data_IF_390476785311
#
_entry.id   IF_390476785311
#
_cell.length_a   1.000
_cell.length_b   1.000
_cell.length_c   1.000
_cell.angle_alpha   90.00
_cell.angle_beta   90.00
_cell.angle_gamma   90.00
#
_symmetry.space_group_name_H-M   'P 1'
#
loop_
_entity.id
_entity.type
_entity.pdbx_description
1 polymer ?
#
# COMPACT_ATOMS: atom_id res chain seq x y z
N UNK A 1 -28.90 -16.79 31.79
CA UNK A 1 -27.91 -17.58 30.82
C UNK A 1 -26.98 -16.80 30.02
N UNK A 2 -25.43 -16.82 30.09
CA UNK A 2 -24.68 -15.98 29.67
C UNK A 2 -23.97 -16.95 28.49
N UNK A 3 -24.22 -16.31 26.52
CA UNK A 3 -24.06 -16.50 25.63
C UNK A 3 -22.05 -16.20 25.92
N UNK A 4 -21.18 -17.14 25.65
CA UNK A 4 -20.04 -17.14 25.00
C UNK A 4 -20.07 -16.38 23.45
N UNK A 5 -19.48 -15.49 23.69
CA UNK A 5 -18.73 -14.75 22.64
C UNK A 5 -18.16 -16.02 21.44
N UNK A 6 -18.20 -16.23 19.92
CA UNK A 6 -17.64 -16.78 19.42
C UNK A 6 -16.31 -16.17 19.62
N UNK A 7 -15.05 -17.32 19.43
CA UNK A 7 -13.73 -16.71 19.52
C UNK A 7 -12.85 -16.87 18.11
N UNK A 8 -12.17 -15.63 17.58
CA UNK A 8 -11.62 -15.77 16.56
C UNK A 8 -10.98 -17.30 16.28
N UNK A 9 -10.94 -17.76 15.18
CA UNK A 9 -10.31 -19.11 15.11
C UNK A 9 -8.33 -18.92 15.34
N UNK A 10 -8.35 -20.13 15.52
CA UNK A 10 -6.89 -20.55 16.31
C UNK A 10 -6.06 -20.49 14.61
N UNK A 11 -6.52 -20.64 13.89
CA UNK A 11 -5.88 -20.25 12.52
C UNK A 11 -5.79 -18.56 12.36
N UNK A 12 -5.04 -18.22 12.77
CA UNK A 12 -4.53 -16.60 12.53
C UNK A 12 -4.61 -16.28 10.81
N UNK A 13 -5.07 -15.09 9.76
CA UNK A 13 -4.75 -15.19 8.83
C UNK A 13 -3.19 -14.99 8.74
N UNK A 14 -2.82 -15.53 7.66
CA UNK A 14 -1.70 -16.06 6.53
C UNK A 14 -1.25 -14.07 6.58
N UNK A 15 -1.66 -13.59 5.62
CA UNK A 15 -1.72 -12.50 4.82
C UNK A 15 -2.72 -11.45 5.31
N UNK A 16 -2.10 -10.22 5.06
CA UNK A 16 -3.04 -9.28 4.93
C UNK A 16 -3.22 -8.16 3.50
N UNK A 17 -3.70 -8.70 2.85
CA UNK A 17 -4.12 -8.08 1.51
C UNK A 17 -4.98 -6.58 1.22
N UNK A 18 -4.27 -5.55 0.54
CA UNK A 18 -5.53 -4.36 0.64
C UNK A 18 -5.61 -4.04 -1.02
N UNK A 19 -6.40 -4.69 -1.01
CA UNK A 19 -7.09 -4.30 -2.51
C UNK A 19 -7.25 -2.88 -3.34
N UNK A 20 -6.51 -2.91 -4.19
CA UNK A 20 -6.79 -1.30 -5.02
C UNK A 20 -7.22 -1.44 -6.46
N UNK A 21 -7.88 -0.60 -7.04
CA UNK A 21 -8.76 -1.41 -8.25
C UNK A 21 -8.42 0.35 -9.26
N UNK A 22 -7.86 -0.36 -10.19
CA UNK A 22 -7.05 0.05 -11.39
C UNK A 22 -7.97 0.40 -13.17
N UNK A 23 -8.15 1.67 -13.35
CA UNK A 23 -9.02 1.62 -15.03
C UNK A 23 -8.01 0.95 -15.94
N UNK A 24 -6.58 0.87 -15.62
CA UNK A 24 -5.48 0.09 -16.52
C UNK A 24 -4.75 -0.71 -15.35
N UNK A 25 -4.66 -1.79 -15.25
CA UNK A 25 -3.84 -2.67 -14.50
C UNK A 25 -2.58 -2.95 -14.73
N UNK A 26 -2.11 -2.39 -15.98
CA UNK A 26 -0.17 -2.42 -16.43
C UNK A 26 -0.11 -1.45 -15.53
N UNK A 27 -0.77 -0.09 -15.37
CA UNK A 27 0.04 0.88 -14.68
C UNK A 27 -0.20 0.40 -13.44
N UNK A 28 -0.80 -0.32 -13.14
CA UNK A 28 -0.24 -0.95 -10.97
C UNK A 28 1.11 -1.65 -11.49
N UNK A 29 0.58 -2.63 -12.18
CA UNK A 29 1.98 -3.75 -12.07
C UNK A 29 3.33 -2.65 -12.59
N UNK A 30 3.15 -2.20 -13.41
CA UNK A 30 4.20 -1.55 -13.60
C UNK A 30 5.34 -0.99 -12.67
N UNK A 31 4.52 -0.07 -11.69
CA UNK A 31 4.57 0.77 -10.52
C UNK A 31 5.26 0.27 -9.34
N UNK A 32 4.33 -0.72 -8.90
CA UNK A 32 4.47 -1.67 -7.56
C UNK A 32 5.43 -2.67 -7.92
N UNK A 33 5.80 -3.29 -9.32
CA UNK A 33 6.59 -4.23 -9.72
C UNK A 33 7.86 -3.53 -9.69
N UNK A 34 7.97 -2.67 -10.70
CA UNK A 34 9.04 -2.39 -11.72
C UNK A 34 9.68 -0.75 -10.53
N UNK A 35 8.54 0.00 -10.77
CA UNK A 35 8.86 1.16 -9.99
C UNK A 35 9.30 1.33 -8.26
N UNK A 36 8.79 0.65 -7.79
CA UNK A 36 8.98 0.67 -6.58
C UNK A 36 9.67 -1.07 -6.26
N UNK A 37 9.22 -1.69 -7.33
CA UNK A 37 10.57 -2.72 -6.82
C UNK A 37 9.65 -3.92 -5.81
N UNK A 38 8.34 -4.10 -6.02
CA UNK A 38 8.13 -5.27 -4.68
C UNK A 38 8.23 -6.51 -5.73
N UNK A 39 8.29 -7.53 -4.77
CA UNK A 39 8.04 -8.63 -5.69
C UNK A 39 6.81 -8.98 -5.93
N UNK A 40 6.18 -9.74 -6.98
CA UNK A 40 4.75 -10.20 -6.80
C UNK A 40 5.07 -11.66 -6.61
N UNK A 41 4.00 -12.05 -5.63
CA UNK A 41 4.12 -13.37 -5.02
C UNK A 41 2.87 -13.69 -5.26
N UNK A 42 1.97 -13.53 -5.37
CA UNK A 42 0.23 -13.88 -6.12
C UNK A 42 0.07 -13.29 -7.51
N UNK A 43 -0.16 -14.09 -8.31
CA UNK A 43 -0.56 -13.91 -9.75
C UNK A 43 -1.89 -14.84 -9.92
N UNK A 44 -2.89 -13.55 -9.97
CA UNK A 44 -4.53 -14.35 -10.37
C UNK A 44 -5.37 -13.94 -11.88
N UNK A 45 -4.20 -13.53 -12.43
CA UNK A 45 -4.44 -12.90 -14.28
C UNK A 45 -5.06 -11.27 -13.62
N UNK A 46 -5.91 -11.23 -13.63
CA UNK A 46 -6.58 -9.88 -13.17
C UNK A 46 -6.42 -9.22 -12.10
N UNK A 47 -6.03 -9.83 -11.03
CA UNK A 47 -5.25 -8.73 -9.47
C UNK A 47 -3.51 -9.75 -9.56
N UNK A 48 -2.82 -9.02 -9.08
CA UNK A 48 -1.61 -9.27 -8.86
C UNK A 48 -1.42 -8.68 -7.89
N UNK A 49 -0.76 -9.40 -6.75
CA UNK A 49 -0.45 -9.54 -5.33
C UNK A 49 0.99 -9.65 -5.35
N UNK A 50 1.18 -7.91 -4.29
CA UNK A 50 2.48 -7.53 -3.99
C UNK A 50 2.62 -7.75 -2.81
N UNK A 51 4.17 -8.59 -2.55
CA UNK A 51 4.72 -8.68 -1.29
C UNK A 51 5.34 -6.98 -0.70
N UNK A 52 4.60 -6.37 0.34
CA UNK A 52 5.24 -4.89 0.35
C UNK A 52 6.22 -5.16 2.25
N UNK A 53 5.52 -6.44 2.86
CA UNK A 53 6.70 -6.23 4.41
C UNK A 53 6.58 -7.87 4.65
N UNK A 54 6.28 -8.41 5.30
CA UNK A 54 6.80 -9.87 5.60
C UNK A 54 5.19 -11.12 5.69
N UNK A 55 4.31 -9.88 6.20
CA UNK A 55 2.88 -10.33 6.11
C UNK A 55 2.07 -9.47 5.47
N UNK A 56 2.42 -8.00 4.72
CA UNK A 56 1.52 -7.69 4.31
C UNK A 56 1.74 -7.39 2.75
N UNK A 57 0.59 -7.37 2.43
CA UNK A 57 0.33 -7.23 0.66
C UNK A 57 -0.34 -6.11 0.18
N UNK A 58 0.15 -5.82 -1.27
CA UNK A 58 -1.03 -4.91 -2.01
C UNK A 58 -1.45 -5.70 -3.31
N UNK A 59 -2.74 -6.15 -3.37
CA UNK A 59 -3.08 -6.32 -4.64
C UNK A 59 -3.69 -5.51 -5.83
N UNK A 60 -3.48 -5.41 -6.88
CA UNK A 60 -3.29 -4.46 -7.70
C UNK A 60 -4.86 -5.07 -8.96
N UNK A 61 -5.71 -4.51 -8.90
CA UNK A 61 -7.02 -5.39 -9.17
C UNK A 61 -7.77 -4.51 -10.58
N UNK A 62 -7.58 -5.41 -11.62
CA UNK A 62 -8.16 -4.56 -13.14
C UNK A 62 -10.05 -4.38 -12.52
N UNK A 63 -10.40 -3.04 -12.61
CA UNK A 63 -11.80 -2.39 -12.42
C UNK A 63 -12.78 -3.89 -12.91
N UNK A 64 -12.38 -3.62 -13.79
CA UNK A 64 -13.82 -3.83 -15.09
C UNK A 64 -13.70 -5.68 -14.20
N UNK A 65 -12.61 -6.75 -13.78
CA UNK A 65 -13.06 -7.66 -13.59
C UNK A 65 -13.63 -8.10 -11.79
N UNK A 66 -12.89 -6.92 -11.04
CA UNK A 66 -13.22 -6.94 -9.81
C UNK A 66 -14.21 -6.68 -8.92
N UNK A 67 -14.48 -6.31 -7.73
CA UNK A 67 -15.52 -6.53 -7.15
C UNK A 67 -16.13 -5.16 -6.84
N UNK A 68 -14.85 -4.20 -6.93
CA UNK A 68 -15.56 -2.82 -6.70
C UNK A 68 -14.73 -1.82 -8.19
N UNK A 69 -14.61 -0.48 -8.06
CA UNK A 69 -14.20 0.21 -9.46
C UNK A 69 -13.43 1.13 -8.39
N UNK A 70 -12.28 1.97 -9.17
CA UNK A 70 -11.51 3.24 -8.99
C UNK A 70 -12.60 4.33 -9.09
N UNK A 71 -12.39 4.94 -7.90
CA UNK A 71 -13.36 6.65 -8.08
C UNK A 71 -12.15 7.64 -7.40
N UNK A 72 -12.42 8.30 -8.11
CA UNK A 72 -11.17 9.79 -7.72
C UNK A 72 -11.29 10.02 -6.21
N UNK A 73 -12.03 9.44 -5.26
CA UNK A 73 -12.03 9.90 -3.70
C UNK A 73 -11.36 8.15 -3.35
N UNK A 74 -10.57 8.50 -2.65
CA UNK A 74 -9.73 7.29 -2.44
C UNK A 74 -9.89 7.05 -0.92
N UNK A 75 -10.88 6.44 -0.50
CA UNK A 75 -10.93 6.48 0.89
C UNK A 75 -9.99 5.96 1.82
N UNK A 76 -8.56 5.52 1.13
CA UNK A 76 -7.41 4.31 1.88
C UNK A 76 -6.78 4.89 1.10
N UNK A 77 -5.53 5.05 2.46
CA UNK A 77 -4.21 5.12 2.55
C UNK A 77 -3.09 4.03 2.87
N UNK A 78 -2.33 4.09 1.81
CA UNK A 78 -1.05 2.74 1.78
C UNK A 78 -0.41 3.39 2.62
N UNK A 79 0.37 2.88 3.64
CA UNK A 79 0.82 3.60 4.78
C UNK A 79 2.44 2.35 5.02
N UNK A 80 3.66 2.58 4.37
CA UNK A 80 4.94 2.03 4.72
C UNK A 80 5.39 2.24 5.94
N UNK A 81 5.46 1.78 6.81
CA UNK A 81 6.39 2.34 8.21
C UNK A 81 8.21 1.60 7.21
N UNK A 82 9.10 2.48 7.53
CA UNK A 82 10.25 1.78 7.40
C UNK A 82 11.36 2.26 8.39
N UNK A 83 12.32 1.36 8.62
CA UNK A 83 13.57 2.40 9.06
C UNK A 83 14.08 3.47 8.96
N UNK A 84 14.40 4.04 7.59
CA UNK A 84 14.94 4.76 7.03
C UNK A 84 14.23 5.56 5.99
N UNK A 85 13.31 6.79 6.45
CA UNK A 85 12.60 7.72 5.55
C UNK A 85 12.98 8.30 5.17
N UNK A 86 14.54 8.84 5.00
CA UNK A 86 15.24 9.60 4.41
C UNK A 86 16.04 8.97 3.10
N UNK A 87 16.22 7.57 3.39
CA UNK A 87 16.45 7.27 2.04
C UNK A 87 15.77 6.52 1.29
N UNK A 88 14.04 6.13 1.98
CA UNK A 88 12.60 6.21 1.03
C UNK A 88 12.28 7.94 0.12
N UNK A 89 13.02 8.88 0.87
CA UNK A 89 12.53 10.18 -0.19
C UNK A 89 13.32 10.01 -1.33
N UNK A 90 14.30 10.11 -0.60
CA UNK A 90 15.51 9.86 -2.12
C UNK A 90 15.69 9.15 -2.99
N UNK A 91 14.68 7.87 -2.93
CA UNK A 91 14.86 7.13 -4.11
C UNK A 91 13.42 7.41 -4.59
N UNK A 92 12.74 8.06 -3.94
CA UNK A 92 10.92 8.23 -4.33
C UNK A 92 10.79 9.49 -5.48
N UNK A 93 12.29 10.54 -4.57
CA UNK A 93 12.26 11.29 -5.45
C UNK A 93 13.46 11.17 -7.11
N UNK A 94 14.50 10.24 -6.58
CA UNK A 94 14.37 9.70 -7.93
C UNK A 94 13.80 8.87 -9.05
N UNK A 95 13.25 8.32 -8.54
CA UNK A 95 12.41 7.45 -9.52
C UNK A 95 10.95 8.65 -10.04
N UNK A 96 10.80 9.79 -9.20
CA UNK A 96 9.63 10.80 -10.46
C UNK A 96 8.19 10.20 -10.13
N UNK A 97 8.27 9.73 -8.54
CA UNK A 97 6.86 9.58 -8.09
C UNK A 97 5.65 10.49 -7.76
N UNK A 98 4.67 11.04 -8.12
CA UNK A 98 3.70 11.85 -8.79
C UNK A 98 3.28 12.26 -7.19
N UNK A 99 2.87 13.72 -7.05
CA UNK A 99 2.66 14.30 -6.18
C UNK A 99 3.40 13.83 -4.66
N UNK A 100 5.16 14.07 -5.02
CA UNK A 100 5.77 14.14 -3.97
C UNK A 100 5.47 15.18 -2.64
N UNK A 101 5.15 14.73 -1.68
CA UNK A 101 4.86 16.10 -0.89
C UNK A 101 7.02 15.88 -0.35
N UNK A 102 6.78 17.43 0.89
CA UNK A 102 8.01 17.27 1.18
C UNK A 102 8.00 15.82 2.13
N UNK A 103 8.70 16.14 3.30
CA UNK A 103 9.10 15.41 4.68
C UNK A 103 8.99 16.29 5.48
N UNK A 104 7.59 15.70 6.55
CA UNK A 104 7.27 16.61 7.80
C UNK A 104 7.23 15.42 8.80
N UNK A 105 7.01 16.25 10.08
CA UNK A 105 7.33 15.88 11.12
C UNK A 105 6.28 15.83 12.60
N UNK A 106 5.56 15.07 12.93
CA UNK A 106 4.88 15.16 13.68
C UNK A 106 4.90 14.76 15.47
N UNK A 107 5.27 15.14 15.89
CA UNK A 107 5.57 15.44 17.80
C UNK A 107 4.71 14.79 18.23
N UNK A 108 3.09 15.07 17.89
CA UNK A 108 2.05 14.05 18.29
C UNK A 108 2.03 12.87 18.09
N UNK A 109 2.23 12.55 16.63
CA UNK A 109 2.10 10.73 15.94
C UNK A 109 3.91 10.49 16.66
N UNK A 110 4.50 11.15 16.53
CA UNK A 110 6.21 10.90 16.48
C UNK A 110 6.71 9.84 15.58
N UNK A 111 6.28 10.53 14.84
CA UNK A 111 6.53 9.83 13.18
C UNK A 111 7.22 11.18 12.56
N UNK A 112 8.71 10.50 11.31
CA UNK A 112 8.57 11.72 10.14
C UNK A 112 8.53 10.91 8.94
N UNK A 113 7.31 11.97 7.98
CA UNK A 113 6.97 10.87 7.08
C UNK A 113 6.80 11.48 5.57
N UNK A 114 6.56 11.04 4.93
CA UNK A 114 5.92 11.84 3.27
C UNK A 114 5.41 11.42 2.97
N UNK A 115 4.59 11.40 1.48
CA UNK A 115 3.39 11.32 1.26
C UNK A 115 3.53 11.34 -0.26
N UNK A 116 3.18 10.21 -1.42
CA UNK A 116 2.73 10.77 -2.56
C UNK A 116 1.86 10.17 -3.18
N UNK A 117 1.42 10.03 -4.86
CA UNK A 117 0.73 9.74 -5.17
C UNK A 117 0.78 7.76 -6.06
N UNK A 118 0.00 7.01 -6.37
CA UNK A 118 0.63 6.17 -7.46
C UNK A 118 -0.05 6.47 -8.77
N UNK A 119 -0.30 5.64 -9.52
CA UNK A 119 -0.52 6.43 -10.89
C UNK A 119 -1.57 6.14 -10.90
N UNK A 120 -2.82 5.53 -10.07
CA UNK A 120 -4.14 5.54 -9.84
C UNK A 120 -5.13 6.50 -9.17
N UNK A 121 -3.56 7.20 -8.43
CA UNK A 121 -4.68 8.37 -7.62
C UNK A 121 -4.76 7.77 -5.98
N UNK A 122 -3.82 6.48 -5.76
CA UNK A 122 -4.01 6.29 -4.47
C UNK A 122 -2.65 6.76 -3.56
N UNK A 123 -3.21 7.45 -2.32
CA UNK A 123 -1.96 8.29 -2.00
C UNK A 123 -1.27 6.91 -0.74
N UNK A 124 0.35 6.70 -0.86
CA UNK A 124 0.97 6.48 -0.11
C UNK A 124 1.58 7.26 0.42
N UNK A 125 1.77 6.83 2.07
CA UNK A 125 2.77 7.03 2.93
C UNK A 125 3.78 6.33 3.77
N UNK A 126 4.94 7.10 3.43
CA UNK A 126 6.24 6.52 4.18
C UNK A 126 6.09 6.97 5.35
N UNK A 127 6.22 6.19 6.28
CA UNK A 127 7.00 6.85 7.92
C UNK A 127 7.69 6.08 8.71
N UNK A 128 8.29 6.89 9.32
CA UNK A 128 9.51 6.14 10.22
C UNK A 128 8.83 6.95 11.74
N UNK A 129 9.50 5.80 12.68
CA UNK A 129 9.14 6.19 13.96
C UNK A 129 10.25 7.32 14.55
N UNK A 130 10.19 7.88 15.24
CA UNK A 130 11.38 9.24 16.32
C UNK A 130 11.26 9.21 17.63
N UNK A 131 11.12 7.97 17.78
CA UNK A 131 10.96 8.21 19.52
C UNK A 131 12.52 8.78 19.97
#
# INVERSE_FOLDING_TARGET
MQMERPKLPDNKAEKLITFIYYKDLQKGIDFYGKTLGFPMEIDQGWCKIYRISEAGYVGVVDETRGMHKSHPVKPVQICLRVPDVDAFYKYCREIGVDELSEIFESQELKIKAFVFNDPEGYQVEIQQSIQ
#
